data_IF_877654248331
#
_entry.id   IF_877654248331
#
_cell.length_a   1.000
_cell.length_b   1.000
_cell.length_c   1.000
_cell.angle_alpha   90.00
_cell.angle_beta   90.00
_cell.angle_gamma   90.00
#
_symmetry.space_group_name_H-M   'P 1'
#
loop_
_entity.id
_entity.type
_entity.pdbx_description
1 polymer ?
#
# COMPACT_ATOMS: atom_id res chain seq x y z
N UNK A 1 13.27 -5.01 -5.19
CA UNK A 1 12.22 -4.48 -5.68
C UNK A 1 10.59 -4.77 -5.95
N UNK A 2 9.56 -4.11 -6.31
CA UNK A 2 7.88 -4.65 -5.77
C UNK A 2 7.99 -5.89 -7.23
N UNK A 3 8.56 -5.81 -8.19
CA UNK A 3 8.17 -6.81 -8.94
C UNK A 3 8.79 -8.05 -8.57
N UNK A 4 9.80 -8.46 -7.82
CA UNK A 4 10.32 -9.40 -6.90
C UNK A 4 9.82 -9.57 -6.02
N UNK A 5 8.85 -9.40 -5.22
CA UNK A 5 8.66 -9.60 -3.67
C UNK A 5 7.44 -10.73 -3.93
N UNK A 6 6.19 -10.83 -4.82
CA UNK A 6 6.18 -11.90 -5.37
C UNK A 6 6.28 -13.13 -5.60
N UNK A 7 7.20 -13.32 -6.33
CA UNK A 7 8.18 -14.79 -6.59
C UNK A 7 8.60 -14.92 -5.64
N UNK A 8 9.90 -14.13 -5.09
CA UNK A 8 10.44 -14.33 -3.76
C UNK A 8 9.85 -15.03 -2.80
N UNK A 9 8.53 -14.50 -1.98
CA UNK A 9 7.82 -14.86 -0.94
C UNK A 9 6.85 -15.97 -1.18
N UNK A 10 6.32 -15.86 -2.59
CA UNK A 10 6.10 -17.62 -3.03
C UNK A 10 6.90 -18.92 -3.11
N UNK A 11 8.08 -18.66 -3.23
CA UNK A 11 8.91 -19.80 -3.30
C UNK A 11 9.52 -19.73 -2.03
N UNK A 12 10.14 -18.72 -1.03
CA UNK A 12 10.16 -18.61 0.15
C UNK A 12 9.06 -19.96 0.76
N UNK A 13 7.92 -19.32 0.87
CA UNK A 13 6.88 -19.84 1.27
C UNK A 13 6.63 -21.56 1.09
N UNK A 14 6.74 -21.74 -0.44
CA UNK A 14 7.15 -23.10 -0.56
C UNK A 14 8.16 -24.07 -0.17
N UNK A 15 9.02 -23.61 -0.06
CA UNK A 15 10.58 -23.61 0.09
C UNK A 15 10.26 -24.28 2.18
N UNK A 16 8.72 -24.00 2.70
CA UNK A 16 9.19 -23.71 4.33
C UNK A 16 9.33 -22.16 5.15
N UNK A 17 9.42 -21.49 4.50
CA UNK A 17 10.35 -20.48 5.41
C UNK A 17 9.09 -20.12 5.32
N UNK A 18 9.11 -18.68 6.54
CA UNK A 18 8.69 -17.71 7.25
C UNK A 18 9.28 -16.42 6.47
N UNK A 19 8.34 -15.71 5.79
CA UNK A 19 9.00 -14.42 4.94
C UNK A 19 8.78 -12.97 5.79
N UNK A 20 9.33 -12.12 5.54
CA UNK A 20 9.69 -10.67 6.50
C UNK A 20 9.14 -9.73 4.73
N UNK A 21 8.55 -8.95 4.34
CA UNK A 21 8.57 -8.61 2.90
C UNK A 21 8.33 -7.53 3.02
N UNK A 22 9.36 -6.52 2.61
CA UNK A 22 8.79 -4.75 2.48
C UNK A 22 7.78 -4.52 1.69
N UNK A 23 7.01 -3.22 1.94
CA UNK A 23 5.72 -2.28 1.18
C UNK A 23 6.47 -1.82 0.68
N UNK A 24 6.19 -1.78 -0.54
CA UNK A 24 4.56 -2.47 -0.89
C UNK A 24 4.16 -3.81 -1.38
N UNK A 25 3.85 -4.74 -1.12
CA UNK A 25 3.71 -6.51 -0.68
C UNK A 25 3.64 -6.88 -2.19
N UNK A 26 2.89 -5.85 -2.89
CA UNK A 26 3.28 -6.74 -4.30
C UNK A 26 3.05 -5.62 -5.40
N UNK A 27 3.22 -5.74 -6.92
CA UNK A 27 3.46 -4.96 -7.89
C UNK A 27 1.95 -4.68 -8.38
N UNK A 28 0.99 -6.10 -8.46
CA UNK A 28 -0.07 -6.22 -8.78
C UNK A 28 -0.89 -7.21 -7.90
N UNK A 29 -2.37 -6.82 -8.30
CA UNK A 29 -3.40 -7.30 -6.61
C UNK A 29 -2.98 -8.63 -7.37
N UNK A 30 -3.30 -9.87 -8.16
CA UNK A 30 -3.15 -10.61 -8.94
C UNK A 30 -2.19 -11.28 -7.69
N UNK A 31 -0.93 -11.11 -8.04
CA UNK A 31 0.59 -11.38 -7.35
C UNK A 31 -0.11 -11.42 -5.72
N UNK A 32 -0.10 -10.26 -5.30
CA UNK A 32 -0.67 -10.37 -3.58
C UNK A 32 -1.61 -11.53 -3.47
N UNK A 33 -2.47 -11.48 -4.28
CA UNK A 33 -3.21 -12.64 -3.71
C UNK A 33 -2.65 -14.16 -4.31
N UNK A 34 -1.68 -14.22 -4.73
CA UNK A 34 -0.73 -15.97 -4.95
C UNK A 34 -0.07 -15.42 -3.80
N UNK A 35 0.57 -14.39 -3.31
CA UNK A 35 1.33 -14.72 -1.89
C UNK A 35 0.49 -14.95 -0.64
N UNK A 36 -1.03 -14.29 -0.66
CA UNK A 36 -1.44 -14.92 0.42
C UNK A 36 -1.82 -16.27 0.38
N UNK A 37 -2.27 -16.65 -1.06
CA UNK A 37 -2.41 -18.32 -1.25
C UNK A 37 -1.27 -19.19 -0.62
N UNK A 38 -0.70 -18.90 -0.99
CA UNK A 38 1.00 -19.57 -1.41
C UNK A 38 1.67 -19.34 0.75
N UNK A 39 0.84 -18.69 1.58
CA UNK A 39 1.44 -18.40 3.01
C UNK A 39 0.29 -19.41 3.26
N UNK A 40 -0.48 -19.83 3.04
CA UNK A 40 -1.68 -20.25 4.03
C UNK A 40 -1.49 -22.10 3.89
N UNK A 41 -1.04 -22.34 2.47
CA UNK A 41 -1.60 -23.51 1.89
C UNK A 41 -0.10 -23.81 2.38
N UNK A 42 0.96 -23.48 2.54
CA UNK A 42 2.16 -23.94 3.18
C UNK A 42 2.63 -22.97 4.91
N UNK A 43 1.35 -22.87 5.36
CA UNK A 43 1.45 -22.20 7.22
C UNK A 43 2.28 -21.58 7.45
N UNK A 44 2.46 -21.18 6.70
CA UNK A 44 3.96 -19.70 6.66
C UNK A 44 3.57 -18.42 7.36
N UNK A 45 4.18 -18.28 8.18
CA UNK A 45 4.02 -16.68 8.70
C UNK A 45 4.68 -15.97 7.78
N UNK A 46 3.91 -14.50 7.43
CA UNK A 46 4.39 -13.50 6.00
C UNK A 46 4.03 -12.53 7.05
N UNK A 47 4.88 -11.35 6.90
CA UNK A 47 4.40 -9.84 7.58
C UNK A 47 5.17 -9.56 6.56
N UNK A 48 4.07 -8.31 5.94
CA UNK A 48 4.63 -6.95 5.32
C UNK A 48 5.28 -6.13 6.38
N UNK A 49 6.06 -5.20 5.44
CA UNK A 49 7.14 -4.07 6.19
C UNK A 49 6.22 -2.83 6.65
N UNK A 50 4.92 -2.82 6.88
CA UNK A 50 3.90 -1.24 7.38
C UNK A 50 4.43 -1.17 8.51
N UNK A 51 6.21 -0.67 9.03
CA UNK A 51 6.11 -0.44 10.51
C UNK A 51 5.65 0.05 11.33
N UNK A 52 4.44 1.38 10.41
CA UNK A 52 4.05 2.19 11.20
C UNK A 52 2.61 1.68 11.96
N UNK A 53 2.37 0.54 11.82
CA UNK A 53 0.95 -0.64 12.32
C UNK A 53 1.59 -0.51 14.21
N UNK A 54 3.08 -0.14 14.25
CA UNK A 54 3.83 -0.53 15.39
C UNK A 54 4.19 0.44 15.92
N UNK A 55 4.24 1.52 15.38
CA UNK A 55 4.28 2.75 15.87
C UNK A 55 3.22 3.14 16.83
N UNK A 56 3.29 3.79 17.99
CA UNK A 56 2.25 4.54 19.18
C UNK A 56 1.10 5.11 18.69
N UNK A 57 1.90 6.39 17.75
CA UNK A 57 0.42 7.49 17.21
C UNK A 57 -0.41 7.12 16.59
N UNK A 58 0.08 5.94 15.52
CA UNK A 58 -0.76 5.27 14.46
C UNK A 58 -1.73 4.30 15.01
N UNK A 59 -1.23 3.57 16.40
CA UNK A 59 -2.08 2.66 17.18
C UNK A 59 -3.11 3.69 17.68
N UNK A 60 -2.77 4.43 18.43
CA UNK A 60 -3.49 5.40 19.12
C UNK A 60 -4.43 6.51 18.13
N UNK A 61 -4.12 6.60 16.72
CA UNK A 61 -4.66 7.25 15.97
C UNK A 61 -6.35 6.08 15.72
N UNK A 62 -6.05 4.68 15.11
CA UNK A 62 -6.67 3.90 14.76
C UNK A 62 -7.75 3.68 16.25
N UNK A 63 -7.45 3.48 17.37
CA UNK A 63 -7.90 3.41 18.69
C UNK A 63 -9.11 4.40 18.90
N UNK A 64 -8.75 5.19 18.48
CA UNK A 64 -9.81 6.44 18.40
C UNK A 64 -10.80 6.42 17.67
N UNK A 65 -10.50 5.75 16.47
CA UNK A 65 -11.51 5.85 15.49
C UNK A 65 -11.87 4.51 15.48
N UNK A 66 -11.53 3.77 15.73
CA UNK A 66 -12.30 2.18 15.90
C UNK A 66 -13.51 1.95 17.26
N UNK A 67 -13.20 2.68 18.25
CA UNK A 67 -13.54 3.60 18.86
C UNK A 67 -15.33 3.87 19.07
N UNK A 68 -15.22 4.64 17.89
CA UNK A 68 -16.36 6.11 17.60
C UNK A 68 -15.65 6.86 18.59
N UNK A 69 -14.56 7.37 19.24
CA UNK A 69 -14.54 8.77 19.82
C UNK A 69 -14.83 9.72 18.79
N UNK A 70 -14.68 9.94 17.80
CA UNK A 70 -15.17 10.64 16.37
C UNK A 70 -16.19 10.63 16.14
N UNK A 71 -17.07 9.65 16.14
CA UNK A 71 -18.45 9.70 15.76
C UNK A 71 -18.22 9.02 14.70
N UNK A 72 -19.29 8.72 13.57
CA UNK A 72 -19.52 7.64 12.37
C UNK A 72 -18.19 8.58 11.63
N UNK A 73 -17.04 7.88 11.21
CA UNK A 73 -16.20 8.64 9.93
C UNK A 73 -17.38 8.61 8.80
N UNK A 74 -16.96 10.11 8.38
CA UNK A 74 -17.01 10.78 6.71
C UNK A 74 -16.54 10.61 5.79
N UNK A 75 -15.17 11.11 5.95
CA UNK A 75 -14.28 11.08 5.16
C UNK A 75 -12.83 10.86 5.78
N UNK A 76 -11.93 10.35 5.13
CA UNK A 76 -10.57 10.11 5.22
C UNK A 76 -9.57 10.53 4.18
N UNK A 77 -8.74 11.64 4.67
CA UNK A 77 -7.72 12.42 3.74
C UNK A 77 -6.61 11.48 3.84
N UNK A 78 -5.56 11.31 2.84
CA UNK A 78 -4.47 10.29 2.52
C UNK A 78 -3.58 11.33 1.79
N UNK A 79 -2.58 12.18 2.53
CA UNK A 79 -1.57 12.63 1.81
C UNK A 79 -0.30 12.10 1.53
N UNK A 80 -0.04 12.15 0.34
CA UNK A 80 1.25 11.57 -0.15
C UNK A 80 2.82 12.98 -0.48
N UNK A 81 3.77 12.50 -0.71
CA UNK A 81 4.69 13.40 -1.53
C UNK A 81 4.51 13.30 -2.73
N UNK A 82 4.91 14.18 -3.34
CA UNK A 82 5.50 14.09 -5.25
C UNK A 82 6.37 13.30 -5.36
N UNK A 83 6.79 13.04 -6.51
CA UNK A 83 7.93 12.17 -7.25
C UNK A 83 9.12 12.64 -6.81
N UNK A 84 10.02 11.97 -6.25
CA UNK A 84 11.52 12.31 -6.10
C UNK A 84 12.55 11.72 -7.27
N UNK A 85 11.80 12.09 -8.77
CA UNK A 85 12.94 11.13 -9.37
C UNK A 85 14.44 12.00 -9.85
N UNK A 86 15.63 11.77 -10.13
CA UNK A 86 16.42 12.09 -10.09
C UNK A 86 16.77 13.39 -11.84
N UNK A 87 15.24 13.29 -12.38
CA UNK A 87 15.19 14.30 -13.93
C UNK A 87 15.57 13.21 -14.78
N UNK A 88 15.37 13.93 -16.34
CA UNK A 88 15.61 12.91 -17.11
C UNK A 88 16.52 11.59 -17.41
N UNK A 89 15.72 10.44 -17.94
CA UNK A 89 16.67 9.74 -18.23
C UNK A 89 17.96 9.58 -19.20
N UNK A 90 17.96 10.33 -20.00
CA UNK A 90 19.27 10.15 -20.74
C UNK A 90 19.50 8.88 -21.76
N UNK A 91 20.30 9.22 -22.92
CA UNK A 91 20.59 7.98 -23.64
C UNK A 91 21.25 6.91 -22.49
N UNK A 92 21.16 5.76 -23.39
CA UNK A 92 21.26 4.08 -22.68
C UNK A 92 22.92 4.45 -22.62
N UNK A 93 22.67 3.48 -20.99
CA UNK A 93 24.18 3.12 -20.73
C UNK A 93 24.52 2.01 -20.61
N UNK A 94 25.99 1.62 -20.52
CA UNK A 94 26.35 0.11 -20.28
C UNK A 94 25.87 -0.54 -19.16
N UNK A 95 25.88 -1.46 -18.67
CA UNK A 95 25.53 -2.32 -17.41
C UNK A 95 26.54 -2.27 -17.06
N UNK A 96 26.87 -2.42 -15.83
CA UNK A 96 27.84 -2.00 -14.36
C UNK A 96 28.39 -3.58 -14.46
N UNK A 97 29.50 -4.04 -14.63
CA UNK A 97 29.98 -5.44 -14.40
C UNK A 97 29.64 -5.71 -13.17
N UNK A 98 29.30 -5.21 -12.03
CA UNK A 98 28.89 -5.77 -10.49
C UNK A 98 27.64 -5.45 -10.45
N UNK A 99 26.48 -5.27 -11.73
CA UNK A 99 24.81 -5.58 -11.59
C UNK A 99 24.42 -6.58 -12.80
N UNK A 100 24.03 -7.96 -12.06
CA UNK A 100 23.40 -9.01 -13.39
C UNK A 100 22.25 -7.92 -13.42
N UNK A 101 22.08 -7.71 -14.69
CA UNK A 101 20.70 -6.40 -14.76
C UNK A 101 19.68 -7.32 -15.88
N UNK A 102 19.73 -8.66 -15.73
CA UNK A 102 18.94 -9.51 -16.74
C UNK A 102 18.57 -10.38 -15.23
N UNK A 103 18.94 -11.01 -14.53
CA UNK A 103 18.44 -11.27 -12.97
C UNK A 103 17.50 -9.88 -12.14
N UNK A 104 18.19 -8.92 -12.25
CA UNK A 104 17.56 -7.52 -11.69
C UNK A 104 16.51 -7.27 -12.23
N UNK A 105 16.27 -7.36 -13.30
CA UNK A 105 14.82 -7.16 -14.19
C UNK A 105 13.75 -8.17 -14.10
N UNK A 106 14.25 -9.79 -13.48
CA UNK A 106 13.77 -10.80 -13.80
C UNK A 106 12.28 -10.83 -14.44
N UNK A 107 11.38 -10.78 -13.88
CA UNK A 107 9.84 -10.77 -14.25
C UNK A 107 9.25 -9.60 -14.98
N UNK A 108 10.13 -8.81 -14.93
CA UNK A 108 9.55 -7.52 -15.06
C UNK A 108 10.23 -7.93 -17.31
N UNK A 109 9.60 -6.47 -17.92
CA UNK A 109 9.57 -6.66 -19.55
C UNK A 109 11.50 -5.91 -19.54
N UNK A 110 11.38 -6.81 -20.42
CA UNK A 110 13.18 -6.28 -20.97
C UNK A 110 13.01 -4.80 -21.03
N UNK A 111 14.42 -4.40 -20.61
CA UNK A 111 14.18 -2.45 -20.97
C UNK A 111 15.48 -2.47 -20.92
N UNK A 112 16.49 -1.34 -22.12
CA UNK A 112 17.55 -1.10 -21.61
C UNK A 112 18.13 -0.18 -20.36
N UNK A 113 19.30 -0.76 -19.90
CA UNK A 113 19.63 -0.37 -18.90
C UNK A 113 20.08 1.51 -18.75
N UNK A 114 19.32 1.71 -17.69
CA UNK A 114 20.04 3.07 -17.14
C UNK A 114 19.87 2.89 -15.75
N UNK A 115 21.02 3.87 -15.02
CA UNK A 115 21.07 4.17 -13.59
C UNK A 115 19.80 4.54 -12.63
N UNK A 116 19.44 5.55 -13.81
CA UNK A 116 18.02 5.73 -13.25
C UNK A 116 16.40 5.40 -13.32
N UNK A 117 17.07 3.88 -13.86
CA UNK A 117 15.83 2.88 -13.76
C UNK A 117 16.46 1.88 -12.52
N UNK A 118 16.91 1.71 -12.07
CA UNK A 118 17.15 0.69 -11.16
C UNK A 118 17.45 1.56 -9.44
N UNK A 119 17.87 0.03 -8.57
CA UNK A 119 18.53 0.61 -7.11
C UNK A 119 16.83 1.21 -6.42
N UNK A 120 16.76 3.01 -6.06
CA UNK A 120 15.76 3.60 -5.50
C UNK A 120 14.73 4.53 -6.84
N UNK A 121 15.14 4.06 -7.82
CA UNK A 121 14.68 4.63 -8.67
C UNK A 121 13.24 3.77 -10.07
N UNK A 122 13.52 2.56 -9.51
CA UNK A 122 12.62 1.95 -9.90
C UNK A 122 10.94 2.00 -9.83
N UNK A 123 11.04 2.71 -8.47
CA UNK A 123 9.87 3.02 -7.92
C UNK A 123 8.34 4.17 -9.57
N UNK A 124 9.75 4.77 -10.02
CA UNK A 124 8.85 5.49 -10.94
C UNK A 124 8.21 5.22 -12.44
N UNK A 125 8.22 3.52 -12.29
CA UNK A 125 8.41 2.84 -13.70
C UNK A 125 7.47 1.90 -13.38
N UNK A 126 6.21 1.87 -14.42
CA UNK A 126 4.63 1.02 -14.34
C UNK A 126 5.35 -0.70 -14.02
N UNK A 127 6.74 -0.84 -14.74
CA UNK A 127 7.07 -2.15 -14.89
C UNK A 127 7.75 -2.77 -13.64
N UNK A 128 7.46 -1.75 -12.61
CA UNK A 128 9.02 -2.25 -11.19
C UNK A 128 8.39 -1.97 -9.95
N UNK A 129 7.16 -0.99 -10.44
CA UNK A 129 6.11 -0.25 -9.15
C UNK A 129 5.28 0.60 -9.83
N UNK A 130 4.77 1.35 -8.32
CA UNK A 130 3.46 1.76 -8.52
C UNK A 130 3.58 3.86 -8.38
N UNK A 131 4.91 3.98 -8.10
CA UNK A 131 4.81 5.70 -7.77
C UNK A 131 4.74 5.60 -5.92
N UNK A 132 4.50 7.13 -6.23
CA UNK A 132 4.35 7.63 -4.60
C UNK A 132 2.96 6.66 -3.91
N UNK A 133 2.23 6.42 -5.17
CA UNK A 133 0.23 6.22 -4.68
C UNK A 133 0.85 4.34 -4.03
N UNK A 134 1.75 3.69 -4.80
CA UNK A 134 2.32 2.35 -3.70
C UNK A 134 3.27 2.69 -2.66
N UNK A 135 4.48 3.62 -3.34
CA UNK A 135 5.47 3.88 -1.99
C UNK A 135 5.28 4.69 -0.83
N UNK A 136 4.65 5.50 -0.55
CA UNK A 136 3.85 6.25 0.49
C UNK A 136 2.70 5.90 0.30
N UNK A 137 1.91 5.58 -0.03
CA UNK A 137 0.35 5.27 0.01
C UNK A 137 0.12 3.89 0.47
N UNK A 138 1.28 2.86 0.41
CA UNK A 138 1.14 1.55 1.42
C UNK A 138 1.81 2.02 2.82
N UNK A 139 1.80 3.14 3.11
CA UNK A 139 2.09 3.85 4.80
C UNK A 139 0.60 3.84 5.01
N UNK A 140 0.67 5.22 4.67
CA UNK A 140 -0.92 6.18 4.63
C UNK A 140 -2.18 5.81 4.22
N UNK A 141 -2.55 4.82 3.36
CA UNK A 141 -3.27 4.16 2.71
C UNK A 141 -3.76 2.35 3.58
N UNK A 142 -2.85 2.22 4.46
CA UNK A 142 -2.55 0.88 5.46
C UNK A 142 -3.03 1.44 6.62
N UNK A 143 -3.19 2.79 6.88
CA UNK A 143 -3.07 3.14 8.18
C UNK A 143 -4.79 3.65 8.39
N UNK A 144 -5.31 4.06 7.03
CA UNK A 144 -6.64 4.54 6.86
C UNK A 144 -7.43 3.25 6.68
N UNK A 145 -6.94 2.43 5.96
CA UNK A 145 -7.55 0.95 5.66
C UNK A 145 -7.89 0.27 7.48
N UNK A 146 -6.60 0.24 8.21
CA UNK A 146 -6.96 -0.42 9.68
C UNK A 146 -7.99 0.76 10.51
N UNK A 147 -7.92 2.20 10.02
CA UNK A 147 -9.10 3.02 11.15
C UNK A 147 -10.27 2.79 10.67
N UNK A 148 -10.59 2.34 9.61
CA UNK A 148 -11.87 1.84 9.06
C UNK A 148 -12.25 0.55 9.29
N UNK A 149 -11.13 -0.13 9.50
CA UNK A 149 -10.83 -1.86 9.90
C UNK A 149 -11.54 -2.54 8.68
N UNK A 150 -11.29 -1.73 7.64
CA UNK A 150 -11.25 -2.75 6.04
C UNK A 150 -9.91 -3.88 5.94
N UNK A 151 -9.35 -4.07 7.30
CA UNK A 151 -8.48 -5.05 6.70
C UNK A 151 -8.73 -6.58 6.08
N UNK A 152 -9.92 -7.07 6.15
CA UNK A 152 -10.49 -7.97 5.32
C UNK A 152 -10.98 -7.23 3.98
N UNK A 153 -11.14 -6.26 3.48
CA UNK A 153 -12.15 -5.60 2.64
C UNK A 153 -11.42 -4.54 1.87
N UNK A 154 -12.31 -3.70 1.20
CA UNK A 154 -12.04 -2.19 0.57
C UNK A 154 -12.89 -1.77 -0.39
N UNK A 155 -12.77 -0.18 -0.64
CA UNK A 155 -13.38 0.57 -1.54
C UNK A 155 -14.22 -0.48 -2.62
N UNK A 156 -15.21 0.29 -2.84
CA UNK A 156 -16.02 -0.69 -3.99
C UNK A 156 -16.04 0.43 -5.08
N UNK A 157 -15.22 1.39 -5.14
CA UNK A 157 -14.52 2.20 -6.42
C UNK A 157 -13.56 3.13 -6.25
N UNK A 158 -12.65 3.02 -7.51
CA UNK A 158 -11.75 4.19 -7.33
C UNK A 158 -11.93 5.10 -8.61
N UNK A 159 -11.71 6.72 -8.45
CA UNK A 159 -12.37 7.78 -9.60
C UNK A 159 -11.30 8.77 -9.35
N UNK A 160 -10.83 9.93 -9.97
CA UNK A 160 -10.03 10.89 -9.76
C UNK A 160 -9.49 11.26 -11.13
N UNK A 161 -8.58 12.60 -10.64
CA UNK A 161 -7.37 13.21 -11.66
C UNK A 161 -6.37 12.81 -11.48
N UNK A 162 -4.97 12.61 -12.52
CA UNK A 162 -4.10 12.79 -12.33
C UNK A 162 -3.28 13.29 -13.50
N UNK A 163 -2.24 13.93 -13.02
CA UNK A 163 -1.08 15.07 -13.87
C UNK A 163 0.33 13.91 -14.01
N UNK A 164 0.64 13.52 -15.35
CA UNK A 164 2.19 13.20 -15.27
C UNK A 164 3.07 14.26 -15.58
N UNK A 165 4.41 13.91 -15.56
CA UNK A 165 5.03 15.03 -16.11
C UNK A 165 5.42 15.05 -17.99
N UNK A 166 5.11 16.21 -18.03
CA UNK A 166 4.71 16.52 -19.69
C UNK A 166 5.77 16.20 -20.26
N UNK A 167 7.17 16.18 -19.56
CA UNK A 167 8.44 15.49 -20.55
C UNK A 167 8.64 14.21 -20.57
N UNK A 168 7.73 13.38 -19.77
CA UNK A 168 8.01 11.89 -18.98
C UNK A 168 8.97 11.56 -18.56
N UNK A 169 9.18 12.30 -17.70
CA UNK A 169 10.47 11.88 -17.05
C UNK A 169 10.99 11.08 -16.48
N UNK A 170 9.52 10.18 -15.88
CA UNK A 170 9.33 9.12 -15.31
C UNK A 170 7.65 8.96 -16.17
N UNK A 171 7.32 7.68 -15.12
CA UNK A 171 5.77 7.13 -15.76
C UNK A 171 4.62 7.21 -14.89
N UNK A 172 5.18 7.47 -13.82
CA UNK A 172 4.02 7.39 -12.41
C UNK A 172 3.63 9.36 -12.53
N UNK A 173 2.94 9.23 -11.69
CA UNK A 173 2.05 10.49 -11.03
C UNK A 173 2.88 11.39 -10.53
N UNK A 174 2.34 12.88 -11.38
CA UNK A 174 3.22 14.23 -10.54
C UNK A 174 2.31 14.62 -9.28
N UNK A 175 1.15 14.84 -9.90
CA UNK A 175 0.30 14.84 -8.92
C UNK A 175 -1.30 14.32 -9.58
N UNK A 176 -1.80 13.90 -8.11
CA UNK A 176 -3.38 13.13 -8.57
C UNK A 176 -4.07 13.40 -6.89
N UNK A 177 -5.56 13.59 -7.38
CA UNK A 177 -6.32 13.77 -6.55
C UNK A 177 -7.20 12.15 -6.90
N UNK A 178 -7.42 10.89 -5.75
CA UNK A 178 -8.80 10.15 -5.90
C UNK A 178 -9.15 9.77 -5.33
N UNK A 179 -10.78 9.62 -5.50
CA UNK A 179 -11.88 9.33 -4.19
C UNK A 179 -11.92 7.95 -3.93
N UNK A 180 -11.82 7.04 -3.14
CA UNK A 180 -12.00 6.15 -3.08
C UNK A 180 -13.44 5.90 -2.35
N UNK A 181 -14.93 5.03 -2.58
CA UNK A 181 -15.86 5.04 -2.46
C UNK A 181 -15.83 3.43 -1.11
N UNK A 182 -16.21 3.32 0.24
CA UNK A 182 -16.57 2.28 0.55
C UNK A 182 -18.38 2.08 0.41
N UNK A 183 -18.53 0.46 0.67
CA UNK A 183 -19.69 0.03 0.98
C UNK A 183 -20.47 0.94 1.25
N UNK A 184 -20.44 1.05 2.80
CA UNK A 184 -20.70 1.62 3.84
C UNK A 184 -21.14 3.06 4.04
N UNK A 185 -20.13 4.11 2.78
CA UNK A 185 -20.70 5.20 2.35
C UNK A 185 -19.42 6.39 2.72
N UNK A 186 -18.47 5.46 3.25
CA UNK A 186 -17.18 6.25 3.77
C UNK A 186 -16.49 6.77 2.29
N UNK A 187 -16.54 8.13 2.38
CA UNK A 187 -15.02 8.31 1.52
C UNK A 187 -13.91 8.37 1.38
N UNK A 188 -12.83 8.22 1.05
CA UNK A 188 -11.31 8.25 1.04
C UNK A 188 -10.44 9.08 -0.02
N UNK A 189 -9.96 9.84 0.44
CA UNK A 189 -9.46 10.92 -0.71
C UNK A 189 -7.68 10.76 -0.39
N UNK A 190 -7.43 10.27 -1.73
CA UNK A 190 -5.77 10.27 -1.81
C UNK A 190 -5.84 11.56 -2.73
N UNK A 191 -4.49 12.23 -1.68
CA UNK A 191 -3.72 13.04 -2.68
C UNK A 191 -2.52 13.22 -2.71
N UNK A 192 -1.84 13.62 -3.75
CA UNK A 192 -0.39 14.19 -4.52
C UNK A 192 0.04 15.46 -4.64
N UNK A 193 0.97 15.81 -4.10
CA UNK A 193 0.73 17.46 -4.42
C UNK A 193 -0.13 18.01 -4.45
N UNK A 194 -1.50 18.28 -3.58
CA UNK A 194 -2.12 18.97 -3.13
C UNK A 194 -2.10 20.08 -2.13
N UNK A 195 -2.30 21.25 -1.97
CA UNK A 195 -2.45 21.95 -1.09
C UNK A 195 -3.28 21.46 0.35
N UNK A 196 -4.48 21.39 0.05
CA UNK A 196 -5.94 21.06 0.40
C UNK A 196 -5.67 19.49 1.88
N UNK A 197 -4.63 18.68 1.24
CA UNK A 197 -4.80 17.40 1.80
C UNK A 197 -3.32 17.03 2.78
N UNK A 198 -2.74 17.80 4.19
CA UNK A 198 -1.42 17.09 4.67
C UNK A 198 -1.36 15.83 4.16
N UNK A 199 -0.02 14.91 4.00
CA UNK A 199 1.04 14.49 4.58
C UNK A 199 0.09 13.35 5.94
N UNK A 200 0.05 12.04 5.81
CA UNK A 200 -0.49 11.80 6.44
C UNK A 200 -1.90 11.17 6.40
N UNK A 201 -2.51 10.86 7.29
CA UNK A 201 -3.99 10.11 7.41
C UNK A 201 -4.62 11.00 8.23
N UNK A 202 -5.86 11.69 8.12
CA UNK A 202 -6.64 12.24 8.63
C UNK A 202 -8.31 11.75 8.37
N UNK A 203 -8.67 11.22 9.86
CA UNK A 203 -10.42 10.80 9.56
C UNK A 203 -11.12 11.58 10.06
N UNK A 204 -11.76 11.96 9.33
CA UNK A 204 -12.89 13.23 9.78
C UNK A 204 -14.48 12.34 9.78
N UNK A 205 -14.91 12.31 11.26
CA UNK A 205 -16.08 11.75 11.94
C UNK A 205 -17.06 12.57 12.35
N UNK A 206 -18.01 12.28 12.38
CA UNK A 206 -19.46 13.28 12.92
C UNK A 206 -18.90 13.91 14.04
N UNK A 207 -18.42 13.92 15.24
CA UNK A 207 -18.28 14.37 16.53
C UNK A 207 -16.51 14.40 16.82
N UNK A 208 -15.30 14.89 15.81
CA UNK A 208 -14.45 15.26 15.46
C UNK A 208 -13.21 14.45 14.29
N UNK A 209 -12.06 15.08 14.41
CA UNK A 209 -11.07 14.72 13.63
C UNK A 209 -10.02 14.10 14.54
N UNK A 210 -9.14 13.11 13.35
CA UNK A 210 -8.16 12.26 13.84
C UNK A 210 -6.48 12.87 12.89
N UNK A 211 -5.73 13.59 12.88
CA UNK A 211 -5.00 13.60 11.67
C UNK A 211 -3.44 12.96 12.38
N UNK A 212 -2.66 11.62 11.73
CA UNK A 212 -1.23 11.26 12.28
C UNK A 212 -0.82 11.56 11.14
N UNK A 213 0.62 11.57 11.19
CA UNK A 213 1.64 11.30 10.70
C UNK A 213 2.71 10.42 11.10
N UNK A 214 4.18 10.43 11.28
CA UNK A 214 5.25 10.04 11.82
C UNK A 214 5.61 10.98 12.96
N UNK A 215 5.51 9.98 13.97
CA UNK A 215 5.88 11.31 15.35
C UNK A 215 4.65 12.50 15.33
N UNK A 216 3.30 12.08 14.78
CA UNK A 216 2.18 13.28 15.03
C UNK A 216 1.31 12.88 15.19
N UNK A 217 0.60 13.26 16.59
CA UNK A 217 -1.07 13.33 16.57
C UNK A 217 -2.10 14.40 16.88
N UNK A 218 -2.62 14.42 16.12
CA UNK A 218 -3.17 15.95 16.45
C UNK A 218 -4.99 15.54 16.14
N UNK A 219 -6.03 15.48 17.50
CA UNK A 219 -7.35 15.77 17.43
C UNK A 219 -7.96 16.89 17.25
N UNK A 220 -9.56 16.91 17.04
CA UNK A 220 -10.19 18.02 17.33
C UNK A 220 -11.81 17.15 17.60
N UNK A 221 -12.42 17.46 19.35
CA UNK A 221 -11.46 18.27 19.71
C UNK A 221 -10.10 17.99 20.44
N UNK A 222 -8.80 18.84 20.54
CA UNK A 222 -7.44 18.54 21.11
C UNK A 222 -7.66 17.15 22.71
N UNK A 223 -8.98 17.22 23.11
CA UNK A 223 -8.16 16.41 24.55
C UNK A 223 -8.29 14.92 24.28
N UNK A 224 -9.02 14.72 23.15
CA UNK A 224 -8.88 13.10 22.47
C UNK A 224 -7.89 12.66 22.46
N UNK A 225 -6.55 13.56 21.92
CA UNK A 225 -5.51 12.84 21.98
C UNK A 225 -4.43 12.32 23.56
N UNK A 226 -5.44 13.02 24.34
CA UNK A 226 -4.85 12.51 25.91
C UNK A 226 -5.65 11.91 26.30
N UNK A 227 -6.71 10.48 25.30
CA UNK A 227 -7.35 9.91 25.63
C UNK A 227 -6.68 8.56 26.63
N UNK A 228 -6.87 7.86 27.63
CA UNK A 228 -6.36 6.81 27.77
C UNK A 228 -7.19 5.49 27.61
N UNK A 229 -6.30 5.24 26.03
CA UNK A 229 -6.65 4.13 25.50
C UNK A 229 -6.65 2.76 25.93
N UNK A 230 -5.80 2.15 26.95
CA UNK A 230 -5.80 1.22 27.94
C UNK A 230 -6.76 1.12 28.70
N UNK A 231 -7.74 1.62 28.80
CA UNK A 231 -8.78 1.61 29.63
C UNK A 231 -9.97 0.18 29.36
N UNK A 232 -10.50 -0.07 31.11
CA UNK A 232 -11.72 -0.93 30.25
C UNK A 232 -13.08 -0.52 29.29
N UNK A 233 -13.39 -1.26 28.95
CA UNK A 233 -14.28 -1.13 27.72
C UNK A 233 -14.44 -0.65 26.54
N UNK A 234 -13.21 -0.50 25.82
CA UNK A 234 -12.70 0.09 24.74
C UNK A 234 -12.30 -1.68 23.66
N UNK A 235 -12.69 -2.05 23.32
CA UNK A 235 -12.13 -2.44 21.98
C UNK A 235 -10.78 -2.36 21.47
N UNK A 236 -9.76 -3.26 22.18
CA UNK A 236 -7.95 -2.98 21.85
C UNK A 236 -8.03 -3.57 20.48
N UNK A 237 -7.25 -2.89 19.45
CA UNK A 237 -6.35 -2.96 18.67
C UNK A 237 -5.32 -4.21 19.13
N UNK A 238 -5.35 -4.83 17.87
CA UNK A 238 -3.38 -5.42 18.05
C UNK A 238 -2.50 -4.51 18.38
N UNK A 239 -1.98 -4.83 19.13
CA UNK A 239 -0.74 -3.53 19.82
C UNK A 239 0.99 -4.34 19.82
N UNK A 240 1.76 -3.35 18.79
CA UNK A 240 2.75 -4.46 17.92
C UNK A 240 3.90 -2.65 19.11
N UNK A 241 4.83 -3.24 19.91
CA UNK A 241 5.80 -1.49 19.79
C UNK A 241 7.27 -1.86 19.04
N UNK A 242 7.19 -3.28 18.31
CA UNK A 242 8.24 -3.32 17.66
C UNK A 242 7.84 -4.49 16.12
N UNK A 243 7.70 -3.67 15.19
CA UNK A 243 7.69 -4.90 14.06
C UNK A 243 8.59 -6.06 14.13
N UNK A 244 9.73 -5.73 14.09
CA UNK A 244 10.89 -6.92 13.93
C UNK A 244 10.38 -8.47 15.15
N UNK A 245 10.32 -7.26 16.12
CA UNK A 245 9.93 -8.33 17.66
C UNK A 245 9.05 -9.18 17.36
N UNK A 246 7.70 -8.20 16.75
CA UNK A 246 6.49 -9.18 16.32
C UNK A 246 6.95 -10.11 15.30
N UNK A 247 7.27 -10.32 14.04
CA UNK A 247 7.47 -10.75 13.15
C UNK A 247 8.29 -12.24 14.13
N UNK A 248 9.20 -11.95 14.53
CA UNK A 248 9.85 -13.04 15.48
C UNK A 248 9.19 -14.05 16.06
N UNK A 249 8.41 -13.33 17.11
CA UNK A 249 7.34 -14.22 17.87
C UNK A 249 6.54 -14.48 17.31
N UNK A 250 5.48 -13.77 16.52
CA UNK A 250 4.67 -14.87 15.26
C UNK A 250 5.35 -16.18 14.83
N UNK A 251 6.77 -15.71 14.32
CA UNK A 251 7.59 -16.71 14.12
C UNK A 251 7.33 -18.11 15.42
N UNK A 252 7.83 -17.92 16.46
CA UNK A 252 7.66 -18.73 17.34
C UNK A 252 6.42 -19.23 17.85
N UNK A 253 5.25 -18.54 17.85
CA UNK A 253 3.86 -18.80 18.29
C UNK A 253 3.13 -18.75 17.55
N UNK A 254 3.48 -18.83 16.16
CA UNK A 254 2.47 -19.09 14.55
C UNK A 254 1.26 -18.38 14.50
N UNK A 255 1.09 -17.67 15.65
CA UNK A 255 0.45 -16.80 15.22
C UNK A 255 0.33 -15.62 14.59
N UNK A 256 -0.71 -14.90 13.88
CA UNK A 256 -0.76 -13.60 12.90
C UNK A 256 -0.02 -12.48 12.82
N UNK A 257 1.27 -11.86 12.78
CA UNK A 257 1.73 -10.69 12.58
C UNK A 257 0.59 -9.03 12.55
N UNK A 258 1.30 -8.52 13.07
CA UNK A 258 0.24 -7.07 13.32
C UNK A 258 -0.22 -6.50 11.77
N UNK A 259 1.01 -7.07 11.07
CA UNK A 259 0.59 -6.96 9.36
C UNK A 259 0.65 -8.13 8.57
N UNK A 260 -0.04 -9.05 9.06
CA UNK A 260 -0.33 -10.00 8.42
C UNK A 260 -0.37 -10.32 6.44
N UNK A 261 0.38 -11.02 5.69
CA UNK A 261 0.32 -11.18 4.23
C UNK A 261 -1.41 -10.58 3.87
N UNK A 262 -2.37 -10.65 4.24
CA UNK A 262 -3.66 -10.59 3.84
C UNK A 262 -3.99 -8.96 3.88
N UNK A 263 -3.27 -8.61 5.36
CA UNK A 263 -3.68 -7.30 5.25
C UNK A 263 -2.50 -6.22 4.39
N UNK A 264 -1.30 -6.84 3.96
CA UNK A 264 -0.71 -5.85 2.93
C UNK A 264 -1.06 -5.90 2.11
N UNK A 265 -1.97 -7.03 1.49
CA UNK A 265 -2.16 -7.22 0.60
C UNK A 265 -3.62 -6.35 0.28
N UNK A 266 -4.25 -6.37 0.58
CA UNK A 266 -5.65 -5.30 0.99
C UNK A 266 -5.22 -4.00 0.90
N UNK A 267 -4.36 -3.37 2.02
CA UNK A 267 -3.61 -2.39 1.80
C UNK A 267 -2.86 -1.99 0.19
N UNK A 268 -2.13 -2.57 -0.60
CA UNK A 268 -1.53 -2.74 -1.55
C UNK A 268 -2.32 -2.56 -2.92
N UNK A 269 -3.45 -3.25 -2.49
CA UNK A 269 -5.01 -3.57 -3.44
C UNK A 269 -5.21 -1.96 -3.42
N UNK A 270 -5.12 -1.48 -2.32
CA UNK A 270 -6.08 0.42 -2.64
C UNK A 270 -5.51 0.97 -3.20
N UNK A 271 -3.92 0.87 -2.94
CA UNK A 271 -3.07 1.91 -3.88
C UNK A 271 -2.97 1.53 -5.43
N UNK A 272 -3.13 -0.30 -6.17
CA UNK A 272 -3.40 -1.20 -7.11
C UNK A 272 -4.68 0.37 -7.61
N UNK A 273 -6.18 0.09 -7.19
CA UNK A 273 -7.08 1.08 -7.86
C UNK A 273 -6.73 2.61 -7.78
N UNK A 274 -5.91 3.08 -7.23
CA UNK A 274 -5.73 4.17 -7.27
C UNK A 274 -4.86 4.38 -8.42
N UNK A 275 -3.93 3.50 -8.73
CA UNK A 275 -2.75 3.74 -10.14
C UNK A 275 -4.28 3.47 -11.18
N UNK A 276 -5.18 2.76 -11.31
CA UNK A 276 -5.89 2.08 -12.38
C UNK A 276 -6.55 3.44 -12.53
N UNK A 277 -7.21 3.54 -11.56
CA UNK A 277 -8.20 5.29 -11.74
C UNK A 277 -7.05 6.57 -12.06
N UNK A 278 -5.84 6.43 -11.55
CA UNK A 278 -4.69 7.31 -12.02
C UNK A 278 -4.48 7.28 -13.77
N UNK A 279 -4.30 5.75 -13.74
CA UNK A 279 -3.79 6.19 -15.39
C UNK A 279 -4.48 5.62 -16.53
N UNK A 280 -5.71 5.45 -16.34
CA UNK A 280 -6.77 5.05 -17.08
C UNK A 280 -7.85 6.68 -17.56
N UNK A 281 -7.49 7.46 -16.42
CA UNK A 281 -8.71 8.72 -16.34
C UNK A 281 -10.06 8.33 -16.35
N UNK A 282 -10.29 7.18 -16.10
CA UNK A 282 -11.72 6.85 -15.73
C UNK A 282 -11.95 5.76 -14.59
N UNK A 283 -13.14 5.93 -13.55
CA UNK A 283 -13.47 5.06 -12.55
C UNK A 283 -13.25 3.43 -12.72
N UNK A 284 -12.83 2.84 -11.40
CA UNK A 284 -12.74 1.75 -11.66
C UNK A 284 -14.18 1.18 -10.64
N UNK A 285 -14.91 0.39 -11.09
CA UNK A 285 -16.13 -0.55 -10.05
C UNK A 285 -15.11 -1.86 -9.67
N UNK A 286 -15.43 -1.82 -8.49
CA UNK A 286 -14.54 -2.84 -7.57
C UNK A 286 -15.42 -3.28 -6.96
N UNK A 287 -15.37 -5.22 -6.81
CA UNK A 287 -15.54 -6.14 -6.05
C UNK A 287 -14.67 -6.84 -4.87
N UNK A 288 -14.42 -5.65 -3.58
CA UNK A 288 -13.81 -6.25 -2.66
C UNK A 288 -13.84 -7.84 -2.24
N UNK A 289 -15.32 -8.60 -2.15
CA UNK A 289 -14.89 -9.83 -1.78
C UNK A 289 -14.35 -10.79 -2.96
N UNK A 290 -14.92 -10.62 -4.17
CA UNK A 290 -13.94 -11.21 -5.09
C UNK A 290 -12.61 -11.09 -5.80
N UNK A 291 -12.07 -9.70 -5.38
CA UNK A 291 -10.59 -9.01 -6.09
C UNK A 291 -11.37 -9.02 -7.78
N UNK A 292 -12.06 -8.24 -7.92
CA UNK A 292 -12.12 -8.12 -9.37
C UNK A 292 -12.88 -7.05 -9.96
N UNK A 293 -12.37 -6.26 -11.18
CA UNK A 293 -13.14 -5.24 -11.53
C UNK A 293 -14.40 -5.11 -12.68
N UNK A 294 -15.33 -4.89 -12.29
CA UNK A 294 -16.57 -5.11 -12.58
C UNK A 294 -16.99 -4.19 -13.83
N UNK A 295 -17.37 -5.07 -14.86
CA UNK A 295 -17.79 -4.66 -16.12
C UNK A 295 -16.91 -4.04 -17.38
N UNK A 296 -15.56 -3.78 -17.18
CA UNK A 296 -14.41 -3.54 -17.48
C UNK A 296 -13.36 -4.64 -17.72
N UNK A 297 -12.77 -4.86 -19.08
CA UNK A 297 -12.13 -5.95 -19.11
C UNK A 297 -10.68 -5.57 -19.30
N UNK A 298 -10.78 -4.14 -19.99
CA UNK A 298 -9.05 -3.80 -19.59
C UNK A 298 -8.60 -3.47 -18.15
N UNK A 299 -9.48 -2.67 -16.95
CA UNK A 299 -9.20 -3.11 -16.04
C UNK A 299 -8.84 -4.28 -15.12
N UNK A 300 -9.67 -5.36 -15.69
CA UNK A 300 -9.57 -6.38 -15.49
C UNK A 300 -8.75 -7.20 -15.89
N UNK A 301 -8.06 -6.78 -16.76
CA UNK A 301 -6.46 -7.51 -17.36
C UNK A 301 -5.70 -6.73 -16.63
N UNK A 302 -5.58 -5.48 -16.05
CA UNK A 302 -4.13 -4.37 -15.67
C UNK A 302 -4.25 -5.13 -14.01
N UNK A 303 -4.64 -5.75 -13.52
CA UNK A 303 -4.64 -6.55 -12.04
C UNK A 303 -4.27 -7.62 -12.24
N UNK A 304 -3.57 -7.56 -13.44
CA UNK A 304 -2.38 -8.88 -12.85
C UNK A 304 -1.23 -8.35 -14.14
N UNK A 305 -0.25 -9.02 -14.03
CA UNK A 305 0.60 -8.50 -15.47
C UNK A 305 1.57 -9.89 -16.16
N UNK A 306 1.89 -9.83 -17.47
CA UNK A 306 2.21 -11.21 -17.91
C UNK A 306 3.85 -11.46 -17.30
N UNK A 307 4.50 -12.10 -16.77
CA UNK A 307 5.72 -12.61 -16.51
C UNK A 307 6.89 -12.78 -18.06
N UNK A 308 7.92 -11.96 -17.84
CA UNK A 308 9.31 -12.12 -18.67
C UNK A 308 9.28 -13.26 -18.45
N UNK A 309 9.50 -14.61 -19.76
CA UNK A 309 9.94 -16.30 -19.08
C UNK A 309 11.34 -15.58 -19.10
N UNK A 310 12.31 -16.59 -17.98
CA UNK A 310 11.31 -18.06 -17.68
C UNK A 310 10.12 -18.38 -16.53
N UNK A 311 10.08 -16.57 -16.08
CA UNK A 311 9.47 -16.54 -15.03
C UNK A 311 7.71 -17.11 -15.25
N UNK A 312 7.27 -17.44 -14.07
CA UNK A 312 5.89 -18.09 -14.18
C UNK A 312 5.48 -17.65 -12.84
N UNK A 313 3.83 -17.83 -12.86
CA UNK A 313 3.26 -17.44 -11.41
C UNK A 313 1.89 -18.23 -11.50
#
# INVERSE_FOLDING_TARGET
PDHWHALMTIDACKAGKDVYCEKPLSLSIAEGRRMVQAARVNNRIVQTGSQQRSSSEFWRACMLVRNGLIGDVQEVHVGIPGPNHPGSIGPEEMVPPELDYQLWLGPAPLKPYHSKRVHYNFRFWWDYSGGQITNFGAHHLDIAQWGLGMDDSGPVSAEGTAEFNPQMLHEVTEKCRILFTYANGVRMILGQGQQDIAEGTTFIGTKGRVAVGRGTLTTEPAELALTHLDAAGLTQLYRSDDHTVNFLDCMRSRELPVCDVEIGHRSATVCHLGNLAARLGRRVQWNPAEEICLGDAEMQNMIDRPYRAPWKH
#
